data_IF_649784771304
#
_entry.id   IF_649784771304
#
_cell.length_a   1.000
_cell.length_b   1.000
_cell.length_c   1.000
_cell.angle_alpha   90.00
_cell.angle_beta   90.00
_cell.angle_gamma   90.00
#
_symmetry.space_group_name_H-M   'P 1'
#
loop_
_entity.id
_entity.type
_entity.pdbx_description
1 polymer ?
#
# COMPACT_ATOMS: atom_id res chain seq x y z
N UNK A 1 60.60 -10.68 6.56
CA UNK A 1 59.65 -10.96 5.50
C UNK A 1 57.94 -11.66 6.29
N UNK A 2 56.95 -10.94 6.69
CA UNK A 2 55.95 -11.19 7.45
C UNK A 2 54.85 -11.08 6.73
N UNK A 3 54.46 -12.97 6.24
CA UNK A 3 52.93 -12.77 5.56
C UNK A 3 51.67 -12.67 6.10
N UNK A 4 51.22 -11.91 5.35
CA UNK A 4 50.31 -11.63 6.36
C UNK A 4 48.50 -11.90 5.30
N UNK A 5 48.56 -13.02 6.30
CA UNK A 5 47.22 -14.12 5.70
C UNK A 5 46.18 -13.01 6.25
N UNK A 6 45.30 -13.24 4.83
CA UNK A 6 44.04 -12.71 5.29
C UNK A 6 42.83 -12.97 5.83
N UNK A 7 42.29 -12.48 6.93
CA UNK A 7 41.36 -13.22 7.71
C UNK A 7 40.06 -13.68 7.19
N UNK A 8 39.09 -14.28 6.42
CA UNK A 8 38.06 -14.54 5.35
C UNK A 8 37.46 -14.94 6.42
N UNK A 9 36.59 -14.36 7.62
CA UNK A 9 35.53 -14.34 8.01
C UNK A 9 34.58 -13.11 8.16
N UNK A 10 34.52 -12.87 6.97
CA UNK A 10 32.98 -12.39 6.33
C UNK A 10 31.31 -13.46 6.84
N UNK A 11 31.15 -13.12 7.50
CA UNK A 11 29.78 -13.76 8.15
C UNK A 11 28.99 -13.75 6.95
N UNK A 12 28.57 -14.83 6.29
CA UNK A 12 27.40 -15.38 5.21
C UNK A 12 26.25 -14.78 5.90
N UNK A 13 25.93 -13.39 5.22
CA UNK A 13 24.30 -12.72 5.13
C UNK A 13 23.23 -14.13 4.49
N UNK A 14 22.78 -14.83 6.12
CA UNK A 14 21.45 -15.96 5.66
C UNK A 14 20.45 -14.86 4.38
N UNK A 15 20.74 -15.71 3.23
CA UNK A 15 19.72 -14.72 1.85
C UNK A 15 18.15 -14.84 2.88
N UNK A 16 16.85 -13.73 2.41
CA UNK A 16 16.00 -14.08 2.63
C UNK A 16 15.56 -15.79 2.82
N UNK A 17 14.87 -15.73 4.08
CA UNK A 17 14.20 -16.95 4.19
C UNK A 17 12.89 -17.50 3.32
N UNK A 18 12.87 -18.41 2.43
CA UNK A 18 11.86 -18.86 0.97
C UNK A 18 10.74 -18.33 1.81
N UNK A 19 10.04 -17.70 0.47
CA UNK A 19 9.09 -17.40 0.59
C UNK A 19 7.60 -18.18 0.36
N UNK A 20 7.26 -18.95 1.76
CA UNK A 20 6.02 -19.80 1.44
C UNK A 20 4.67 -19.30 1.35
N UNK A 21 4.46 -18.92 -0.29
CA UNK A 21 3.74 -18.51 -0.85
C UNK A 21 1.95 -19.18 -0.44
N UNK A 22 1.76 -20.74 -0.06
CA UNK A 22 0.98 -21.02 0.21
C UNK A 22 0.23 -20.63 1.69
N UNK A 23 1.15 -20.40 2.56
CA UNK A 23 1.18 -20.01 3.98
C UNK A 23 0.69 -18.38 4.31
N UNK A 24 1.48 -17.53 2.63
CA UNK A 24 0.50 -16.29 2.88
C UNK A 24 -0.75 -16.27 2.16
N UNK A 25 -1.19 -16.91 1.91
CA UNK A 25 -2.46 -17.22 1.00
C UNK A 25 -3.47 -17.44 1.99
N UNK A 26 -3.10 -18.45 3.16
CA UNK A 26 -3.54 -18.94 4.43
C UNK A 26 -4.45 -17.68 5.09
N UNK A 27 -3.35 -16.34 4.90
CA UNK A 27 -3.59 -15.59 5.76
C UNK A 27 -4.97 -14.55 5.29
N UNK A 28 -5.08 -14.74 3.97
CA UNK A 28 -6.51 -14.29 3.32
C UNK A 28 -7.24 -14.99 3.65
N UNK A 29 -7.78 -16.14 4.00
CA UNK A 29 -8.58 -17.24 3.94
C UNK A 29 -9.82 -17.06 4.97
N UNK A 30 -9.28 -16.40 6.15
CA UNK A 30 -10.20 -15.91 7.33
C UNK A 30 -10.24 -14.59 7.47
N UNK A 31 -11.35 -14.19 7.55
CA UNK A 31 -11.48 -12.73 7.95
C UNK A 31 -11.19 -12.24 9.86
N UNK A 32 -9.81 -11.70 9.49
CA UNK A 32 -9.98 -11.19 11.13
C UNK A 32 -10.84 -10.77 11.90
N UNK A 33 -10.83 -10.61 13.42
CA UNK A 33 -11.85 -9.95 14.24
C UNK A 33 -11.76 -8.45 13.85
N UNK A 34 -12.65 -7.75 14.29
CA UNK A 34 -12.85 -6.28 14.55
C UNK A 34 -11.92 -5.64 15.41
N UNK A 35 -11.50 -4.49 15.06
CA UNK A 35 -10.42 -3.88 15.76
C UNK A 35 -9.05 -4.60 16.28
N UNK A 36 -8.41 -5.61 15.84
CA UNK A 36 -7.55 -6.42 16.43
C UNK A 36 -6.24 -6.18 14.66
N UNK A 37 -5.64 -6.18 15.23
CA UNK A 37 -4.03 -6.19 13.88
C UNK A 37 -3.97 -6.83 13.22
N UNK A 38 -4.21 -6.34 11.75
CA UNK A 38 -4.30 -7.72 10.92
C UNK A 38 -2.61 -7.97 10.51
N UNK A 39 -2.22 -9.15 9.78
CA UNK A 39 -0.91 -9.51 9.60
C UNK A 39 -0.32 -9.28 9.03
N UNK A 40 0.98 -8.47 8.93
CA UNK A 40 1.48 -7.94 7.98
C UNK A 40 1.49 -8.94 6.40
N UNK A 41 2.00 -8.14 5.62
CA UNK A 41 2.05 -8.82 4.42
C UNK A 41 3.10 -9.64 3.85
N UNK A 42 4.10 -9.02 4.63
CA UNK A 42 5.41 -9.77 4.31
C UNK A 42 6.33 -9.45 5.76
N UNK A 43 7.25 -10.12 6.57
CA UNK A 43 8.08 -9.22 7.29
C UNK A 43 9.11 -8.59 6.84
N UNK A 44 9.29 -8.59 5.46
CA UNK A 44 9.91 -7.30 5.03
C UNK A 44 9.32 -6.27 4.42
N UNK A 45 7.83 -6.54 4.03
CA UNK A 45 7.11 -5.39 3.46
C UNK A 45 7.74 -3.76 3.73
N UNK A 46 7.67 -2.84 2.42
CA UNK A 46 8.16 -1.58 2.81
C UNK A 46 6.72 -0.74 3.53
N UNK A 47 5.79 -1.08 3.56
CA UNK A 47 5.01 -0.49 4.34
C UNK A 47 4.22 -1.55 5.61
N UNK A 48 3.99 -2.14 5.50
CA UNK A 48 3.63 -2.92 7.23
C UNK A 48 4.56 -4.08 7.56
N UNK A 49 5.68 -4.19 6.77
CA UNK A 49 6.75 -5.26 7.55
C UNK A 49 7.40 -4.62 8.64
N UNK A 50 7.13 -5.57 9.82
CA UNK A 50 8.24 -5.53 11.26
C UNK A 50 9.35 -5.53 11.38
N UNK A 51 9.96 -6.52 9.96
CA UNK A 51 11.25 -6.63 9.85
C UNK A 51 12.36 -5.71 8.97
N UNK A 52 11.33 -5.27 8.51
CA UNK A 52 12.39 -3.79 7.58
C UNK A 52 12.52 -2.44 8.32
N UNK A 53 13.82 -2.15 8.43
CA UNK A 53 13.84 -0.71 10.12
C UNK A 53 13.91 0.33 8.48
N UNK A 54 13.78 0.17 7.28
CA UNK A 54 13.37 1.12 6.57
C UNK A 54 12.18 1.36 5.78
N UNK A 55 10.98 0.50 6.22
CA UNK A 55 9.43 0.48 6.26
C UNK A 55 8.62 1.48 6.86
N UNK A 56 7.63 1.39 6.70
CA UNK A 56 6.74 2.23 7.79
C UNK A 56 6.40 1.43 8.95
N UNK A 57 5.84 0.50 8.99
CA UNK A 57 6.07 -0.85 9.93
C UNK A 57 4.38 -0.25 10.16
N UNK A 58 3.47 -0.67 9.04
CA UNK A 58 2.28 0.28 9.48
C UNK A 58 1.47 -1.11 10.20
N UNK A 59 0.69 -0.16 11.06
CA UNK A 59 -0.42 -1.59 11.45
C UNK A 59 -2.16 -0.88 11.18
N UNK A 60 -2.54 -1.93 10.86
CA UNK A 60 -3.87 -1.57 10.44
C UNK A 60 -4.97 -2.73 10.81
N UNK A 61 -5.90 -2.23 10.82
CA UNK A 61 -7.57 -3.15 11.96
C UNK A 61 -8.20 -2.78 10.44
N UNK A 62 -9.05 -3.75 10.69
CA UNK A 62 -10.37 -3.88 10.03
C UNK A 62 -11.34 -3.09 10.83
N UNK A 63 -12.76 -2.68 10.97
CA UNK A 63 -14.01 -2.74 11.24
C UNK A 63 -15.47 -2.46 10.38
N UNK A 64 -16.14 -2.16 10.25
CA UNK A 64 -17.48 -2.69 9.82
C UNK A 64 -17.18 -1.60 7.78
N UNK A 65 -16.69 -0.64 8.21
CA UNK A 65 -16.42 0.31 6.66
C UNK A 65 -15.74 -0.31 5.84
N UNK A 66 -14.30 -0.85 6.22
CA UNK A 66 -13.24 -1.11 5.84
C UNK A 66 -12.15 -1.52 6.65
N UNK A 67 -10.90 -0.39 6.12
CA UNK A 67 -9.26 -1.32 7.05
C UNK A 67 -9.21 0.42 7.64
N UNK A 68 -8.51 0.55 8.56
CA UNK A 68 -8.09 1.75 9.20
C UNK A 68 -6.57 1.73 9.66
N UNK A 69 -5.99 2.41 10.37
CA UNK A 69 -4.64 2.48 10.37
C UNK A 69 -4.73 4.54 11.28
N UNK A 70 -3.48 4.25 12.70
CA UNK A 70 -2.97 4.96 13.02
C UNK A 70 -1.43 5.48 12.43
N UNK A 71 -1.02 6.55 12.26
CA UNK A 71 0.68 6.34 11.34
C UNK A 71 1.22 7.58 11.62
N UNK A 72 2.21 7.66 11.86
CA UNK A 72 3.08 8.88 11.90
C UNK A 72 4.42 9.41 10.71
N UNK A 73 4.63 10.10 10.08
CA UNK A 73 5.90 9.66 9.31
C UNK A 73 7.13 10.66 10.16
N UNK A 74 8.11 9.63 10.27
CA UNK A 74 9.34 9.84 10.90
C UNK A 74 10.04 11.13 9.97
N UNK A 75 11.31 10.96 10.35
CA UNK A 75 12.65 11.74 9.51
C UNK A 75 13.23 10.70 8.93
N UNK A 76 12.63 9.19 8.79
CA UNK A 76 13.39 8.86 7.51
C UNK A 76 12.30 8.61 6.28
N UNK A 77 11.60 9.14 5.97
CA UNK A 77 10.58 9.46 5.04
C UNK A 77 10.30 11.08 4.67
N UNK A 78 11.56 11.80 4.96
CA UNK A 78 11.26 13.53 4.74
C UNK A 78 11.66 13.71 3.01
N UNK A 79 10.77 14.40 2.93
CA UNK A 79 10.61 14.97 1.67
C UNK A 79 11.50 16.33 1.19
N UNK A 80 10.50 17.08 2.17
CA UNK A 80 11.27 18.60 2.59
C UNK A 80 11.17 18.90 4.03
N UNK A 81 11.65 20.22 4.25
CA UNK A 81 11.93 20.34 5.57
C UNK A 81 10.39 20.11 6.34
N UNK A 82 10.03 19.46 7.41
CA UNK A 82 8.81 18.88 8.40
C UNK A 82 7.53 18.37 7.20
N UNK A 83 8.37 18.32 5.88
CA UNK A 83 6.86 17.53 5.32
C UNK A 83 7.39 15.98 4.98
N UNK A 84 6.61 14.71 4.85
CA UNK A 84 7.04 13.41 4.62
C UNK A 84 6.91 13.23 2.86
N UNK A 85 7.82 12.68 2.45
CA UNK A 85 7.67 12.23 0.80
C UNK A 85 6.25 12.28 0.32
N UNK A 86 6.37 12.52 -0.79
CA UNK A 86 4.80 12.30 -1.54
C UNK A 86 5.12 10.64 -1.90
N UNK A 87 6.28 9.71 -1.98
CA UNK A 87 6.28 8.54 -2.08
C UNK A 87 6.15 7.76 -0.78
N UNK A 88 6.48 7.95 0.06
CA UNK A 88 6.19 7.59 1.44
C UNK A 88 4.92 7.53 1.56
N UNK A 89 4.00 8.77 1.37
CA UNK A 89 2.57 8.55 1.43
C UNK A 89 1.94 7.86 0.51
N UNK A 90 2.81 7.51 -0.87
CA UNK A 90 1.81 6.85 -1.52
C UNK A 90 2.12 5.63 -1.04
N UNK A 91 3.48 4.52 -0.52
CA UNK A 91 3.86 3.78 -0.30
C UNK A 91 2.79 3.23 1.00
N UNK A 92 2.34 4.09 2.13
CA UNK A 92 1.38 4.01 3.07
C UNK A 92 0.12 3.66 2.70
N UNK A 93 -0.21 4.34 1.30
CA UNK A 93 -1.75 4.54 0.89
C UNK A 93 -1.47 2.81 -0.04
N UNK A 94 -1.11 2.68 -0.42
CA UNK A 94 -1.20 1.22 -1.47
C UNK A 94 -0.76 0.54 -0.42
N UNK A 95 -0.23 -0.11 0.59
CA UNK A 95 -0.18 -1.11 1.52
C UNK A 95 -1.68 -1.40 1.98
N UNK A 96 -2.03 0.37 2.71
CA UNK A 96 -3.51 0.20 3.24
C UNK A 96 -4.40 -0.23 2.44
N UNK A 97 -4.24 -0.06 1.24
CA UNK A 97 -4.82 -1.00 -0.13
C UNK A 97 -5.22 -2.49 -0.09
N UNK A 98 -3.54 -2.76 0.30
CA UNK A 98 -3.54 -4.11 0.23
C UNK A 98 -4.07 -4.93 1.03
N UNK A 99 -4.62 -3.95 2.22
CA UNK A 99 -5.06 -4.72 3.81
C UNK A 99 -6.64 -5.05 3.60
N UNK A 100 -7.10 -4.51 2.74
CA UNK A 100 -8.58 -4.70 2.23
C UNK A 100 -8.67 -6.28 1.74
N UNK A 101 -7.59 -6.61 1.33
CA UNK A 101 -7.83 -7.96 0.93
C UNK A 101 -8.26 -8.97 1.33
N UNK A 102 -7.93 -8.66 3.29
CA UNK A 102 -8.04 -9.76 3.97
C UNK A 102 -9.89 -9.51 4.12
N UNK A 103 -10.28 -8.40 3.90
CA UNK A 103 -12.26 -8.05 3.77
C UNK A 103 -12.58 -9.24 2.71
N UNK A 104 -11.48 -9.36 1.59
CA UNK A 104 -12.41 -10.20 0.59
C UNK A 104 -11.96 -11.45 0.11
N UNK A 105 -11.11 -12.06 1.14
CA UNK A 105 -10.50 -13.30 0.92
C UNK A 105 -9.88 -13.70 -0.58
N UNK A 106 -9.21 -12.57 -1.32
CA UNK A 106 -9.10 -13.05 -2.83
C UNK A 106 -7.57 -11.88 -3.06
N UNK A 107 -6.62 -12.88 -3.23
CA UNK A 107 -5.54 -11.97 -3.96
C UNK A 107 -5.45 -11.06 -4.92
N UNK A 108 -4.90 -9.64 -4.77
CA UNK A 108 -5.15 -8.85 -6.21
C UNK A 108 -3.74 -7.93 -5.91
N UNK A 109 -3.30 -7.48 -6.93
CA UNK A 109 -2.27 -6.18 -7.31
C UNK A 109 -2.87 -5.24 -7.41
N UNK A 110 -1.91 -4.42 -7.45
CA UNK A 110 -2.02 -3.19 -7.37
C UNK A 110 -2.32 -2.70 -9.31
N UNK A 111 -2.87 -2.08 -9.88
CA UNK A 111 -2.81 -1.84 -11.48
C UNK A 111 -2.92 -0.08 -11.58
N UNK A 112 -3.24 0.19 -11.05
CA UNK A 112 -3.49 1.88 -10.72
C UNK A 112 -3.56 2.19 -9.49
N UNK A 113 -2.71 3.31 -9.33
CA UNK A 113 -3.17 3.99 -7.93
C UNK A 113 -2.95 5.72 -8.08
N UNK A 114 -3.98 6.52 -7.79
CA UNK A 114 -4.04 8.07 -8.05
C UNK A 114 -4.14 8.71 -6.51
N UNK A 115 -3.38 9.69 -6.46
CA UNK A 115 -3.78 10.74 -4.81
C UNK A 115 -3.64 11.82 -5.11
N UNK A 116 -4.13 12.75 -4.24
CA UNK A 116 -4.39 13.85 -3.70
C UNK A 116 -4.04 14.32 -2.70
N UNK A 117 -2.68 14.98 -2.90
CA UNK A 117 -2.40 15.71 -2.05
C UNK A 117 -3.17 17.17 -1.98
N UNK A 118 -4.13 17.17 -0.72
CA UNK A 118 -4.63 18.54 -0.56
C UNK A 118 -4.17 19.30 0.41
N UNK A 119 -3.38 18.89 1.29
CA UNK A 119 -2.55 19.92 2.27
C UNK A 119 -0.83 18.74 2.53
N UNK A 120 -0.04 19.65 3.03
CA UNK A 120 0.98 19.18 3.74
C UNK A 120 1.25 18.01 4.28
N UNK A 121 1.32 16.54 4.46
CA UNK A 121 1.93 15.56 5.43
C UNK A 121 2.52 15.66 6.27
N UNK A 122 2.66 16.09 7.29
CA UNK A 122 3.72 16.61 8.24
C UNK A 122 4.45 15.85 9.10
N UNK A 123 5.89 15.38 9.43
CA UNK A 123 6.22 14.91 9.75
C UNK A 123 5.82 14.69 11.45
N UNK A 124 5.87 14.03 12.32
CA UNK A 124 5.72 13.46 13.88
C UNK A 124 4.52 13.80 14.03
N UNK A 125 4.16 13.98 13.14
CA UNK A 125 2.40 14.32 13.33
C UNK A 125 1.17 12.73 13.04
N UNK A 126 0.34 12.95 14.04
CA UNK A 126 -0.31 11.49 14.08
C UNK A 126 -1.24 11.75 13.01
N UNK A 127 -1.76 10.98 11.91
CA UNK A 127 -2.94 10.52 11.00
C UNK A 127 -3.46 9.66 11.44
N UNK A 128 -5.03 9.97 10.81
CA UNK A 128 -5.89 8.40 11.00
C UNK A 128 -5.96 8.32 9.39
N UNK A 129 -5.75 6.96 8.89
CA UNK A 129 -5.91 6.69 7.89
C UNK A 129 -6.85 5.77 7.47
N UNK A 130 -7.92 6.17 6.53
CA UNK A 130 -9.05 4.84 6.24
C UNK A 130 -9.13 4.25 4.51
N UNK A 131 -9.73 3.29 4.92
CA UNK A 131 -9.76 2.85 3.15
C UNK A 131 -11.04 1.94 3.02
N UNK A 132 -11.88 1.79 1.83
CA UNK A 132 -12.96 0.83 1.73
C UNK A 132 -12.78 0.37 0.52
N UNK A 133 -13.44 -0.89 -0.08
CA UNK A 133 -14.13 -0.89 -1.04
C UNK A 133 -15.36 -0.14 -1.86
N UNK A 134 -15.11 0.24 -2.84
CA UNK A 134 -15.52 1.54 -3.21
C UNK A 134 -16.72 1.02 -4.40
N UNK A 135 -15.99 -0.12 -5.43
CA UNK A 135 -16.68 -1.06 -5.72
C UNK A 135 -16.24 -2.40 -6.45
N UNK A 136 -16.61 -3.60 -6.94
CA UNK A 136 -15.91 -4.25 -7.40
C UNK A 136 -17.18 -4.81 -8.84
N UNK A 137 -16.27 -5.41 -9.37
CA UNK A 137 -16.82 -5.57 -11.15
C UNK A 137 -15.86 -6.48 -11.53
N UNK A 138 -16.46 -7.85 -11.51
CA UNK A 138 -15.83 -9.35 -11.56
C UNK A 138 -14.07 -8.98 -10.72
N UNK A 139 -13.15 -9.25 -11.41
CA UNK A 139 -11.91 -9.52 -10.98
C UNK A 139 -11.52 -7.55 -11.05
N UNK A 140 -12.11 -6.50 -10.74
CA UNK A 140 -11.56 -5.41 -10.39
C UNK A 140 -12.04 -4.91 -9.24
N UNK A 141 -10.98 -4.63 -8.56
CA UNK A 141 -11.68 -3.58 -7.41
C UNK A 141 -11.47 -2.16 -6.84
N UNK A 142 -12.62 -1.33 -7.27
CA UNK A 142 -12.00 -0.29 -7.16
C UNK A 142 -11.92 0.49 -5.29
N UNK A 143 -11.09 1.15 -5.15
CA UNK A 143 -10.73 1.43 -3.63
C UNK A 143 -10.74 3.18 -3.92
N UNK A 144 -11.12 3.01 -2.59
CA UNK A 144 -10.76 4.79 -1.79
C UNK A 144 -10.14 4.63 -0.47
N UNK A 145 -9.32 5.49 -0.26
CA UNK A 145 -8.83 6.01 1.12
C UNK A 145 -8.68 7.38 1.09
N UNK A 146 -8.59 7.93 2.43
CA UNK A 146 -8.31 8.88 3.21
C UNK A 146 -7.23 9.07 4.06
N UNK A 147 -6.63 9.69 4.40
CA UNK A 147 -5.83 10.40 5.34
C UNK A 147 -6.00 11.89 5.86
N UNK A 148 -6.59 11.89 7.30
CA UNK A 148 -6.96 12.74 8.21
C UNK A 148 -5.69 13.16 9.24
N UNK A 149 -5.43 14.08 9.52
CA UNK A 149 -5.05 14.87 10.93
C UNK A 149 -6.04 14.99 11.96
N UNK A 150 -5.47 15.30 13.02
CA UNK A 150 -5.96 14.98 14.28
C UNK A 150 -7.21 16.24 14.46
N UNK A 151 -7.28 17.33 13.45
CA UNK A 151 -8.36 17.82 13.46
C UNK A 151 -9.76 17.50 12.69
N UNK A 152 -9.53 15.96 12.28
CA UNK A 152 -10.63 15.36 11.39
C UNK A 152 -10.66 15.85 9.76
N UNK A 153 -9.36 16.93 9.46
CA UNK A 153 -9.34 17.15 7.78
C UNK A 153 -8.70 16.37 7.52
N UNK A 154 -9.30 15.95 6.05
CA UNK A 154 -8.86 15.60 5.26
C UNK A 154 -7.46 16.18 4.42
N UNK A 155 -6.48 15.31 4.49
CA UNK A 155 -5.27 16.19 3.75
C UNK A 155 -4.78 15.35 2.97
N UNK A 156 -5.03 14.37 2.44
CA UNK A 156 -4.92 13.19 1.39
C UNK A 156 -6.33 12.33 0.51
N UNK A 157 -6.67 12.27 -0.12
CA UNK A 157 -7.13 11.48 -0.81
C UNK A 157 -6.56 10.35 -1.88
N UNK A 158 -7.11 9.04 -1.89
CA UNK A 158 -6.69 8.59 -2.86
C UNK A 158 -7.65 7.00 -3.56
N UNK A 159 -7.38 7.06 -4.59
CA UNK A 159 -8.39 5.88 -5.34
C UNK A 159 -7.41 4.77 -5.84
N UNK A 160 -7.22 3.47 -5.91
CA UNK A 160 -7.03 2.76 -6.89
C UNK A 160 -8.09 1.33 -7.57
N UNK A 161 -7.24 1.31 -8.54
CA UNK A 161 -7.62 0.22 -8.70
C UNK A 161 -6.77 -1.17 -8.89
N UNK A 162 -7.28 -1.85 -8.40
CA UNK A 162 -6.72 -3.60 -8.05
C UNK A 162 -7.43 -5.06 -8.87
N UNK A 163 -6.67 -5.57 -9.16
CA UNK A 163 -6.89 -6.60 -10.00
C UNK A 163 -6.55 -8.05 -9.43
N UNK A 164 -7.74 -8.55 -9.42
CA UNK A 164 -7.80 -10.49 -8.72
C UNK A 164 -7.23 -11.11 -9.58
N UNK A 165 -5.93 -11.77 -9.16
CA UNK A 165 -5.50 -12.86 -9.77
C UNK A 165 -5.09 -13.80 -9.31
N UNK A 166 -5.13 -14.67 -9.59
CA UNK A 166 -4.77 -16.34 -9.03
C UNK A 166 -3.30 -16.36 -8.04
N UNK A 167 -2.60 -17.31 -7.80
CA UNK A 167 -1.84 -17.39 -7.07
C UNK A 167 -0.36 -17.67 -8.03
N UNK A 168 -1.12 -18.40 -9.27
CA UNK A 168 0.31 -18.73 -10.18
C UNK A 168 0.76 -17.21 -10.49
N UNK A 169 0.62 -15.73 -10.68
CA UNK A 169 0.84 -14.51 -10.59
C UNK A 169 1.91 -14.52 -9.69
N UNK A 170 2.07 -15.19 -8.36
CA UNK A 170 3.11 -14.68 -7.41
C UNK A 170 3.98 -16.04 -7.67
N UNK A 171 3.65 -17.27 -8.36
CA UNK A 171 4.80 -18.22 -7.99
C UNK A 171 5.29 -18.24 -9.58
N UNK A 172 4.93 -17.90 -10.53
CA UNK A 172 5.46 -17.66 -12.31
C UNK A 172 5.20 -16.05 -12.41
N UNK A 173 6.19 -15.51 -11.89
CA UNK A 173 5.47 -14.00 -12.48
C UNK A 173 5.96 -13.78 -14.05
N UNK A 174 4.92 -13.38 -14.52
CA UNK A 174 5.10 -13.17 -15.98
C UNK A 174 5.47 -11.81 -16.53
N UNK A 175 6.85 -11.16 -16.80
CA UNK A 175 7.04 -9.73 -16.84
C UNK A 175 6.88 -9.17 -18.01
N UNK A 176 6.17 -10.26 -19.41
CA UNK A 176 5.67 -9.59 -20.45
C UNK A 176 4.65 -8.51 -20.81
N UNK A 177 4.66 -7.27 -20.61
CA UNK A 177 3.67 -6.18 -20.96
C UNK A 177 2.48 -6.20 -21.29
N UNK A 178 1.55 -6.64 -21.20
CA UNK A 178 0.24 -6.65 -21.49
C UNK A 178 -0.53 -5.72 -21.79
N UNK A 179 -0.32 -6.01 -23.39
CA UNK A 179 -0.82 -4.81 -24.14
C UNK A 179 -2.27 -3.93 -23.56
N UNK A 180 -2.21 -2.91 -23.46
CA UNK A 180 -3.76 -2.26 -23.23
C UNK A 180 -4.16 -2.88 -24.04
N UNK A 181 -5.84 -3.28 -24.05
CA UNK A 181 -6.76 -3.75 -24.88
C UNK A 181 -6.92 -1.85 -25.49
N UNK A 182 -6.31 -1.55 -26.95
CA UNK A 182 -6.88 -0.66 -27.32
C UNK A 182 -8.17 0.16 -26.97
N UNK A 183 -8.30 1.04 -26.29
CA UNK A 183 -9.38 1.60 -25.66
C UNK A 183 -10.63 1.57 -27.42
N UNK A 184 -11.58 0.78 -27.25
CA UNK A 184 -12.59 1.24 -28.28
C UNK A 184 -13.41 2.48 -28.04
N UNK A 185 -12.56 3.04 -29.73
CA UNK A 185 -13.23 4.43 -29.64
C UNK A 185 -15.05 4.58 -29.56
N UNK A 186 -15.27 4.46 -28.43
CA UNK A 186 -16.70 4.92 -27.52
C UNK A 186 -16.85 6.47 -27.83
N UNK A 187 -17.30 6.52 -29.05
CA UNK A 187 -17.89 8.52 -29.59
C UNK A 187 -18.24 8.83 -27.58
N UNK A 188 -17.61 10.18 -27.66
CA UNK A 188 -18.35 10.70 -27.01
C UNK A 188 -18.90 10.50 -25.79
N UNK A 189 -18.69 10.61 -24.51
CA UNK A 189 -19.80 10.53 -23.44
C UNK A 189 -19.00 11.68 -22.50
N UNK A 190 -19.48 13.06 -22.83
CA UNK A 190 -19.31 14.34 -22.48
C UNK A 190 -20.10 14.17 -20.83
N UNK A 191 -19.36 14.35 -20.00
CA UNK A 191 -19.94 14.29 -18.72
C UNK A 191 -18.61 13.30 -17.56
N UNK A 192 -18.01 13.78 -16.89
CA UNK A 192 -17.25 13.75 -15.97
C UNK A 192 -16.17 14.99 -15.72
N UNK A 193 -16.62 16.38 -15.71
CA UNK A 193 -15.54 17.12 -15.24
C UNK A 193 -15.85 17.46 -13.80
N UNK A 194 -14.96 16.63 -13.18
CA UNK A 194 -15.00 17.21 -11.45
C UNK A 194 -14.55 18.78 -11.67
N UNK A 195 -15.34 19.70 -11.07
CA UNK A 195 -14.78 21.07 -10.68
C UNK A 195 -14.33 20.66 -9.15
N UNK A 196 -13.10 21.13 -9.33
CA UNK A 196 -12.65 21.37 -8.34
C UNK A 196 -12.97 22.84 -7.70
N UNK A 197 -13.07 22.90 -6.46
CA UNK A 197 -13.36 24.31 -6.01
C UNK A 197 -12.37 24.90 -6.24
N UNK A 198 -12.39 26.09 -7.19
CA UNK A 198 -11.62 27.26 -6.95
C UNK A 198 -10.92 27.65 -5.38
N UNK A 199 -9.83 27.56 -5.09
CA UNK A 199 -9.41 27.87 -3.62
C UNK A 199 -8.29 28.83 -4.56
N UNK A 200 -8.76 29.97 -4.01
CA UNK A 200 -8.24 31.57 -4.43
C UNK A 200 -7.67 31.19 -2.88
N UNK A 201 -6.31 31.24 -3.25
CA UNK A 201 -5.16 31.82 -2.33
C UNK A 201 -5.19 32.88 -1.56
#
# INVERSE_FOLDING_TARGET
>A
MTEHTPNTNTPETAGPEPFEAEDWIRTFAVAPPEHVDLPPHHPHCLGCGPANPHGHQLRVRRDAHGVYAHHSFDSRHVGAPAIAHGGAVATVLDDLFGFLLYTVGELAVTRHLAIDYLAPVLLDTPYTLRSHIHSRAGRKLHLRATIENNHAHVVTTATALFLIVDIDHFLTPDTTPRRRPRPLHTKTNKALRWTVPDVSL
#
